data_IF_358929647858
#
_entry.id   IF_358929647858
#
_cell.length_a   1.000
_cell.length_b   1.000
_cell.length_c   1.000
_cell.angle_alpha   90.00
_cell.angle_beta   90.00
_cell.angle_gamma   90.00
#
_symmetry.space_group_name_H-M   'P 1'
#
loop_
_entity.id
_entity.type
_entity.pdbx_description
1 polymer ?
#
# COMPACT_ATOMS: atom_id res chain seq x y z
N UNK A 1 9.43 -8.41 -9.88
CA UNK A 1 8.20 -7.63 -10.23
C UNK A 1 7.38 -7.17 -9.44
N UNK A 2 7.50 -5.55 -9.26
CA UNK A 2 6.11 -4.81 -8.28
C UNK A 2 5.60 -4.71 -9.49
N UNK A 3 3.70 -4.91 -8.84
CA UNK A 3 2.74 -4.23 -9.75
C UNK A 3 1.71 -3.73 -8.54
N UNK A 4 0.67 -2.62 -9.15
CA UNK A 4 -0.02 -1.91 -8.41
C UNK A 4 -0.98 -1.68 -9.51
N UNK A 5 -2.71 -2.12 -8.97
CA UNK A 5 -3.80 -1.83 -10.16
C UNK A 5 -4.82 -1.69 -9.19
N UNK A 6 -5.06 -0.57 -10.29
CA UNK A 6 -6.62 0.39 -9.68
C UNK A 6 -7.35 0.67 -11.07
N UNK A 7 -8.49 0.96 -10.97
CA UNK A 7 -9.56 1.46 -12.14
C UNK A 7 -9.23 0.54 -13.06
N UNK A 8 -8.93 -0.20 -13.10
CA UNK A 8 -8.39 -1.42 -14.44
C UNK A 8 -7.49 -1.47 -15.15
N UNK A 9 -6.39 -0.69 -14.25
CA UNK A 9 -5.20 -0.33 -15.05
C UNK A 9 -4.07 -1.15 -14.19
N UNK A 10 -3.08 -1.28 -14.60
CA UNK A 10 -2.04 -1.74 -14.05
C UNK A 10 -0.77 -0.72 -14.34
N UNK A 11 0.32 -0.49 -13.27
CA UNK A 11 1.32 -0.21 -13.34
C UNK A 11 2.76 -0.95 -12.42
N UNK A 12 3.05 -1.52 -14.22
CA UNK A 12 4.25 -2.71 -13.68
C UNK A 12 5.69 -1.95 -13.83
N UNK A 13 6.51 -2.66 -12.80
CA UNK A 13 7.75 -2.46 -12.96
C UNK A 13 8.77 -3.41 -13.83
N UNK A 14 9.14 -3.54 -15.13
CA UNK A 14 9.80 -4.45 -15.79
C UNK A 14 11.32 -4.72 -14.89
N UNK A 15 11.67 -5.61 -14.03
CA UNK A 15 13.08 -5.51 -13.29
C UNK A 15 14.32 -5.60 -14.10
N UNK A 16 14.28 -6.43 -15.48
CA UNK A 16 14.78 -6.23 -16.40
C UNK A 16 15.42 -4.99 -17.40
N UNK A 17 14.43 -4.22 -17.68
CA UNK A 17 15.28 -3.24 -18.52
C UNK A 17 14.82 -1.92 -17.42
N UNK A 18 14.62 -1.45 -15.90
CA UNK A 18 14.33 -0.39 -15.27
C UNK A 18 13.23 0.65 -16.05
N UNK A 19 12.36 -0.09 -16.41
CA UNK A 19 11.39 0.66 -17.14
C UNK A 19 10.01 0.37 -16.28
N UNK A 20 8.95 1.65 -16.14
CA UNK A 20 8.04 1.14 -15.63
C UNK A 20 6.69 1.45 -16.98
N UNK A 21 5.34 0.76 -16.96
CA UNK A 21 4.64 0.90 -17.36
C UNK A 21 3.48 1.10 -16.64
N UNK A 22 2.23 1.32 -17.72
CA UNK A 22 0.89 1.64 -17.39
C UNK A 22 0.45 0.89 -18.29
N UNK A 23 -0.59 0.05 -17.97
CA UNK A 23 -0.99 -1.16 -19.10
C UNK A 23 -2.74 -1.20 -18.60
N UNK A 24 -3.35 -0.96 -19.55
CA UNK A 24 -5.16 -1.06 -19.26
C UNK A 24 -5.69 -2.82 -19.92
N UNK A 25 -5.62 -3.83 -20.07
CA UNK A 25 -5.76 -4.86 -20.59
C UNK A 25 -6.70 -4.90 -21.04
N UNK A 26 -8.21 -4.19 -20.70
CA UNK A 26 -9.51 -3.90 -21.77
C UNK A 26 -9.60 -3.21 -22.96
N UNK A 27 -8.90 -2.74 -22.37
CA UNK A 27 -8.84 -1.56 -23.54
C UNK A 27 -7.65 -1.49 -24.45
N UNK A 28 -6.33 -1.91 -23.95
CA UNK A 28 -4.89 -2.53 -24.98
C UNK A 28 -4.01 -1.41 -24.64
N UNK A 29 -4.59 -0.54 -23.96
CA UNK A 29 -3.64 1.25 -24.14
C UNK A 29 -2.46 0.88 -23.35
N UNK A 30 -1.77 1.43 -23.09
CA UNK A 30 0.16 1.24 -22.29
C UNK A 30 0.33 2.97 -22.71
N UNK A 31 1.06 3.31 -21.32
CA UNK A 31 1.98 4.22 -21.22
C UNK A 31 3.11 4.02 -21.12
N UNK A 32 4.40 4.33 -21.50
CA UNK A 32 5.92 3.89 -20.65
C UNK A 32 6.34 4.96 -20.08
N UNK A 33 6.48 5.08 -18.82
CA UNK A 33 6.94 6.34 -18.13
C UNK A 33 8.25 6.19 -18.58
N UNK A 34 9.21 7.77 -18.17
CA UNK A 34 10.40 8.26 -18.28
C UNK A 34 11.63 7.36 -17.62
N UNK A 35 12.71 7.12 -18.14
CA UNK A 35 13.92 5.91 -17.44
C UNK A 35 13.52 6.99 -15.95
N UNK A 36 14.01 5.37 -15.79
CA UNK A 36 13.70 6.30 -14.10
C UNK A 36 15.11 6.16 -13.16
N UNK A 37 15.40 7.06 -12.51
CA UNK A 37 16.63 7.17 -11.40
C UNK A 37 17.01 5.86 -11.02
N UNK A 38 18.56 6.06 -10.62
CA UNK A 38 18.73 4.65 -9.61
C UNK A 38 18.04 4.04 -8.80
N UNK A 39 17.65 5.16 -7.63
CA UNK A 39 17.24 4.71 -6.60
C UNK A 39 15.79 3.92 -7.01
N UNK A 40 15.46 3.92 -8.04
CA UNK A 40 13.90 3.26 -8.42
C UNK A 40 14.40 1.85 -8.30
N UNK A 41 15.38 1.21 -8.59
CA UNK A 41 15.26 -0.56 -8.95
C UNK A 41 14.88 -1.03 -7.88
N UNK A 42 14.91 -0.21 -6.18
CA UNK A 42 13.95 -0.95 -4.77
C UNK A 42 12.52 -0.07 -4.56
N UNK A 43 12.49 1.19 -5.21
CA UNK A 43 11.04 1.91 -5.02
C UNK A 43 9.87 1.16 -5.43
N UNK A 44 8.92 1.85 -5.03
CA UNK A 44 7.48 1.21 -5.26
C UNK A 44 6.90 2.07 -6.13
N UNK A 45 5.46 1.67 -6.34
CA UNK A 45 4.80 2.76 -7.42
C UNK A 45 3.46 2.83 -6.92
N UNK A 46 3.05 3.54 -7.33
CA UNK A 46 1.32 3.75 -6.83
C UNK A 46 0.92 5.01 -7.78
N UNK A 47 -0.88 5.19 -7.97
CA UNK A 47 -0.81 6.32 -8.98
C UNK A 47 -2.27 6.59 -8.06
N UNK A 48 -2.79 8.35 -8.45
CA UNK A 48 -3.78 8.42 -7.95
C UNK A 48 -5.29 8.44 -7.98
N UNK A 49 -5.31 8.17 -9.74
CA UNK A 49 -6.41 8.13 -10.60
C UNK A 49 -6.18 7.57 -12.15
N UNK A 50 -7.36 6.97 -12.22
CA UNK A 50 -7.04 6.44 -13.86
C UNK A 50 -5.92 7.11 -14.70
N UNK A 51 -4.71 6.73 -15.44
CA UNK A 51 -3.76 6.94 -15.79
C UNK A 51 -4.30 8.56 -16.92
N UNK A 52 -5.39 8.09 -17.61
CA UNK A 52 -5.73 8.99 -18.83
C UNK A 52 -6.45 10.15 -18.38
N UNK A 53 -6.62 10.38 -16.80
CA UNK A 53 -7.02 12.08 -15.97
C UNK A 53 -5.76 12.49 -16.27
N UNK A 54 -6.05 13.80 -16.04
CA UNK A 54 -5.22 15.28 -16.09
C UNK A 54 -4.49 15.10 -14.47
N UNK A 55 -5.30 14.46 -13.83
CA UNK A 55 -5.46 14.98 -12.27
C UNK A 55 -4.62 13.60 -11.97
N UNK A 56 -4.40 12.48 -12.48
CA UNK A 56 -3.47 11.59 -11.94
C UNK A 56 -1.82 11.85 -11.77
N UNK A 57 -1.60 11.44 -10.64
CA UNK A 57 -0.07 11.54 -10.69
C UNK A 57 0.43 10.23 -10.11
N UNK A 58 1.37 9.88 -11.02
CA UNK A 58 2.72 8.96 -10.64
C UNK A 58 3.34 9.00 -9.27
N UNK A 59 3.23 8.07 -8.54
CA UNK A 59 4.64 8.04 -7.48
C UNK A 59 5.08 7.00 -7.79
N UNK A 60 6.80 7.43 -7.72
CA UNK A 60 7.48 6.20 -7.03
C UNK A 60 8.07 6.63 -5.53
N UNK A 61 8.36 5.66 -4.87
CA UNK A 61 8.73 6.18 -3.50
C UNK A 61 9.85 5.08 -2.76
N UNK A 62 10.75 5.33 -2.55
CA UNK A 62 11.86 4.61 -1.62
C UNK A 62 12.66 5.20 -0.61
N UNK A 63 13.13 4.32 0.39
CA UNK A 63 14.41 4.62 0.86
C UNK A 63 15.62 4.85 0.55
N UNK A 64 16.17 5.80 0.97
CA UNK A 64 17.82 6.46 0.44
C UNK A 64 18.58 4.99 1.52
N UNK A 65 19.35 4.15 1.35
CA UNK A 65 20.15 3.26 2.38
C UNK A 65 21.32 3.52 2.81
N UNK A 66 21.87 5.21 2.26
CA UNK A 66 22.74 5.97 2.82
C UNK A 66 22.33 6.35 3.94
N UNK A 67 21.41 7.69 3.54
CA UNK A 67 21.49 8.92 4.21
C UNK A 67 19.63 8.28 5.28
N UNK A 68 19.51 7.34 4.92
CA UNK A 68 17.41 7.13 5.69
C UNK A 68 16.60 7.62 5.14
N UNK A 69 17.07 9.06 4.19
CA UNK A 69 15.98 10.10 3.46
C UNK A 69 14.60 8.86 3.20
N UNK A 70 13.46 9.65 2.82
CA UNK A 70 12.08 9.61 2.25
C UNK A 70 12.50 10.11 0.98
N UNK A 71 12.82 9.04 -0.26
CA UNK A 71 12.13 10.14 -1.33
C UNK A 71 11.03 9.84 -2.11
N UNK A 72 10.27 10.64 -2.47
CA UNK A 72 9.02 10.63 -3.66
C UNK A 72 9.62 10.98 -5.15
N UNK A 73 9.94 10.39 -5.49
CA UNK A 73 9.50 11.40 -7.41
C UNK A 73 8.15 11.09 -7.91
N UNK A 74 7.41 12.17 -8.56
CA UNK A 74 5.92 12.28 -8.92
C UNK A 74 6.58 12.07 -10.75
N UNK A 75 5.20 11.95 -11.31
CA UNK A 75 5.35 11.79 -12.90
C UNK A 75 3.86 12.00 -13.34
N UNK A 76 3.42 12.93 -13.90
CA UNK A 76 2.19 12.89 -14.44
C UNK A 76 2.54 12.73 -16.36
N UNK A 77 0.99 12.23 -16.98
CA UNK A 77 0.94 11.85 -18.37
C UNK A 77 1.56 12.95 -19.24
N UNK A 78 2.71 12.81 -19.85
CA UNK A 78 3.37 13.93 -20.64
C UNK A 78 4.15 14.38 -20.23
N UNK A 79 4.84 14.14 -19.13
CA UNK A 79 6.08 14.93 -18.69
C UNK A 79 7.12 14.03 -19.12
N UNK A 80 8.40 14.56 -19.57
CA UNK A 80 9.52 14.20 -20.20
C UNK A 80 10.50 13.40 -18.93
N UNK A 81 10.13 13.65 -17.60
CA UNK A 81 11.09 13.36 -16.56
C UNK A 81 10.18 13.23 -15.44
N UNK A 82 10.69 12.55 -14.17
CA UNK A 82 10.18 12.73 -13.07
C UNK A 82 10.69 13.84 -12.06
N UNK A 83 9.92 14.75 -11.62
CA UNK A 83 10.45 15.67 -10.54
C UNK A 83 10.54 14.34 -8.96
N UNK A 84 11.67 15.28 -8.22
CA UNK A 84 12.03 14.07 -6.88
C UNK A 84 11.48 15.35 -6.42
N UNK A 85 11.15 14.16 -4.83
CA UNK A 85 10.89 15.44 -3.53
C UNK A 85 11.83 14.61 -2.40
N UNK A 86 12.59 15.00 -1.88
CA UNK A 86 13.55 14.82 -0.68
C UNK A 86 13.41 14.98 0.83
N UNK A 87 12.92 13.98 1.78
CA UNK A 87 12.55 14.22 3.20
C UNK A 87 13.45 13.53 3.61
N UNK A 88 13.99 14.42 4.58
CA UNK A 88 15.04 14.19 5.66
C UNK A 88 14.82 13.35 6.84
N UNK A 89 15.77 12.87 7.40
CA UNK A 89 15.24 11.78 8.87
C UNK A 89 14.13 11.44 8.62
N UNK A 90 13.93 11.03 7.75
CA UNK A 90 12.44 9.87 8.09
C UNK A 90 13.10 7.90 8.15
N UNK A 91 13.18 8.10 9.51
CA UNK A 91 13.67 7.13 9.94
C UNK A 91 12.69 5.48 9.70
N UNK A 92 11.85 5.75 8.93
CA UNK A 92 10.52 4.61 8.70
C UNK A 92 10.71 3.90 7.86
N UNK A 93 10.30 2.74 7.77
CA UNK A 93 10.43 2.01 5.96
C UNK A 93 8.97 2.13 5.82
N UNK A 94 8.68 3.40 5.40
CA UNK A 94 7.46 3.22 4.49
C UNK A 94 7.13 2.64 2.86
N UNK A 95 6.73 1.43 2.94
CA UNK A 95 6.27 0.22 2.26
C UNK A 95 5.19 0.43 1.36
N UNK A 96 4.33 0.52 1.53
CA UNK A 96 2.71 0.84 1.44
C UNK A 96 1.90 1.81 1.29
N UNK A 97 1.45 2.49 0.40
CA UNK A 97 0.20 3.49 0.35
C UNK A 97 -1.16 3.56 -0.16
N UNK A 98 -1.69 4.18 -0.28
CA UNK A 98 -3.43 4.65 -0.66
C UNK A 98 -3.00 5.96 -1.32
N UNK A 99 -4.05 6.60 -2.22
CA UNK A 99 -4.34 7.41 -2.70
C UNK A 99 -5.53 7.97 -2.02
N UNK A 100 -6.26 9.14 -1.30
CA UNK A 100 -7.41 9.14 -1.30
C UNK A 100 -7.32 10.84 -0.82
N UNK A 101 -8.70 11.43 -0.98
CA UNK A 101 -8.98 12.99 -0.71
C UNK A 101 -7.71 13.77 -1.27
N UNK A 102 -6.79 13.59 -2.51
CA UNK A 102 -6.01 14.24 -3.11
C UNK A 102 -4.63 13.93 -2.08
N UNK A 103 -4.48 13.38 -1.57
CA UNK A 103 -3.13 12.86 -0.76
C UNK A 103 -2.39 11.42 -0.82
N UNK A 104 -1.56 10.94 -0.56
CA UNK A 104 -1.47 9.93 -0.66
C UNK A 104 -0.79 9.56 0.95
N UNK A 105 -1.51 8.78 1.29
CA UNK A 105 -1.24 8.32 3.08
C UNK A 105 -0.44 7.10 2.58
N UNK A 106 0.85 7.01 3.52
CA UNK A 106 1.90 6.38 3.98
C UNK A 106 1.82 4.99 5.15
N UNK A 107 1.64 3.49 5.03
CA UNK A 107 2.05 3.44 6.12
C UNK A 107 3.50 2.50 6.60
N UNK A 108 4.14 2.61 7.70
CA UNK A 108 5.26 2.08 7.66
C UNK A 108 5.11 1.09 8.26
N UNK A 109 6.39 0.67 8.55
CA UNK A 109 6.93 -0.84 8.94
C UNK A 109 6.76 -0.67 10.13
N UNK A 110 6.71 0.13 11.12
CA UNK A 110 6.55 0.36 12.65
C UNK A 110 5.10 1.25 12.72
N UNK A 111 4.34 1.42 12.14
CA UNK A 111 2.41 1.29 12.15
C UNK A 111 2.31 2.83 12.24
N UNK A 112 3.43 3.97 11.54
CA UNK A 112 2.99 5.15 11.88
C UNK A 112 2.51 5.38 10.81
N UNK A 113 1.75 6.55 10.11
CA UNK A 113 0.86 6.88 9.34
C UNK A 113 1.70 8.46 8.82
N UNK A 114 2.21 8.56 7.58
CA UNK A 114 2.31 9.69 6.94
C UNK A 114 1.68 9.82 5.84
N UNK A 115 1.32 11.21 5.13
CA UNK A 115 0.69 11.80 4.21
C UNK A 115 1.75 12.71 3.15
N UNK A 116 1.85 12.32 1.91
CA UNK A 116 2.69 12.91 1.04
C UNK A 116 1.43 13.81 0.17
N UNK A 117 1.20 15.45 0.07
CA UNK A 117 0.35 16.17 -0.94
C UNK A 117 1.20 16.42 -1.68
N UNK A 118 0.85 15.95 -3.02
CA UNK A 118 1.40 16.05 -4.39
C UNK A 118 1.03 17.35 -4.77
N UNK A 119 0.19 18.08 -4.52
CA UNK A 119 0.23 19.62 -5.02
C UNK A 119 1.24 20.37 -4.53
N UNK A 120 1.38 20.24 -3.48
CA UNK A 120 1.98 21.29 -2.28
C UNK A 120 3.60 20.43 -2.08
N UNK A 121 3.76 19.58 -2.63
CA UNK A 121 4.96 18.67 -2.10
C UNK A 121 5.45 18.75 -1.05
N UNK A 122 4.44 18.64 0.00
CA UNK A 122 4.97 18.77 1.44
C UNK A 122 4.62 17.16 1.95
N UNK A 123 5.25 16.62 2.95
CA UNK A 123 5.59 15.44 3.62
C UNK A 123 5.28 15.34 5.27
N UNK A 124 4.17 14.99 5.31
CA UNK A 124 3.66 15.27 7.20
C UNK A 124 3.29 13.58 7.92
N UNK A 125 3.92 13.43 8.73
CA UNK A 125 3.62 12.43 9.57
C UNK A 125 2.35 13.05 11.00
N UNK A 126 1.29 11.98 10.43
CA UNK A 126 0.40 11.96 11.11
C UNK A 126 0.20 12.07 12.67
N UNK A 127 -0.29 13.04 13.80
CA UNK A 127 -0.28 12.75 15.49
C UNK A 127 -1.11 11.69 15.36
N UNK A 128 -0.80 10.50 14.54
CA UNK A 128 -1.61 9.25 15.28
C UNK A 128 -1.05 8.15 15.95
N UNK A 129 -1.06 8.32 16.87
CA UNK A 129 -0.60 7.01 18.04
C UNK A 129 -0.26 5.50 17.12
N UNK A 130 1.15 5.29 17.06
CA UNK A 130 1.56 4.35 16.49
C UNK A 130 0.65 3.36 17.05
N UNK A 131 -0.13 2.18 16.57
CA UNK A 131 -0.19 1.11 17.14
C UNK A 131 0.99 0.29 17.24
N UNK A 132 0.89 -0.16 18.61
CA UNK A 132 1.80 -1.17 19.47
C UNK A 132 1.83 -2.43 18.64
N UNK A 133 2.81 -3.04 17.30
CA UNK A 133 2.88 -4.52 17.22
C UNK A 133 2.75 -5.48 18.43
N UNK A 134 1.92 -6.85 18.34
CA UNK A 134 1.86 -7.47 19.42
C UNK A 134 3.53 -8.28 19.28
N UNK A 135 3.53 -8.42 18.31
CA UNK A 135 5.10 -9.00 17.45
C UNK A 135 5.74 -8.28 16.37
N UNK A 136 6.99 -8.25 16.52
CA UNK A 136 7.87 -8.17 15.46
C UNK A 136 7.70 -8.73 14.07
N UNK A 137 7.87 -8.07 13.26
CA UNK A 137 7.27 -8.65 11.70
C UNK A 137 6.19 -8.55 11.08
N UNK A 138 5.33 -8.49 12.20
CA UNK A 138 3.70 -8.91 12.02
C UNK A 138 3.16 -8.06 10.85
N UNK A 139 3.04 -8.76 9.55
CA UNK A 139 2.03 -8.14 8.62
C UNK A 139 1.45 -7.21 8.37
N UNK A 140 1.38 -5.61 7.85
CA UNK A 140 1.20 -4.72 7.95
C UNK A 140 0.20 -4.26 6.31
N UNK A 141 -1.42 -3.86 5.93
CA UNK A 141 -1.85 -3.40 4.88
C UNK A 141 -2.16 -2.27 5.21
N UNK A 142 -2.31 -1.20 4.15
CA UNK A 142 -2.93 0.12 4.09
C UNK A 142 -4.12 -0.63 2.75
N UNK A 143 -5.54 0.39 3.33
CA UNK A 143 -6.44 -0.20 2.27
C UNK A 143 -7.29 1.38 2.10
N UNK A 144 -8.01 1.44 1.10
CA UNK A 144 -8.91 3.08 1.19
C UNK A 144 -10.17 2.39 0.54
N UNK A 145 -11.46 2.86 0.56
CA UNK A 145 -12.65 2.43 0.60
C UNK A 145 -13.70 4.00 0.72
N UNK A 146 -14.26 4.74 -0.37
CA UNK A 146 -15.24 5.57 -0.29
C UNK A 146 -14.44 7.02 0.80
N UNK A 147 -13.01 6.88 0.50
CA UNK A 147 -12.39 8.10 1.31
C UNK A 147 -11.76 7.86 2.74
N UNK A 148 -12.30 7.05 2.96
CA UNK A 148 -11.86 6.39 4.15
C UNK A 148 -10.64 5.46 4.55
N UNK A 149 -9.80 5.30 5.16
CA UNK A 149 -8.70 4.92 5.75
C UNK A 149 -8.52 3.46 6.33
N UNK A 150 -8.27 2.91 5.43
CA UNK A 150 -7.49 1.38 7.02
C UNK A 150 -6.74 0.95 6.86
N UNK A 151 -6.29 0.41 7.98
CA UNK A 151 -4.99 -0.46 8.41
C UNK A 151 -5.24 -1.62 9.14
N UNK A 152 -4.53 -3.07 8.43
CA UNK A 152 -4.86 -4.07 8.96
C UNK A 152 -3.64 -4.62 9.43
N UNK A 153 -3.27 -4.95 10.86
CA UNK A 153 -2.11 -5.47 11.10
C UNK A 153 -2.54 -7.53 11.48
N UNK A 154 -2.04 -8.63 10.89
CA UNK A 154 -1.90 -9.58 10.92
C UNK A 154 -0.93 -9.93 12.19
N UNK A 155 -1.23 -11.13 13.42
CA UNK A 155 -0.31 -11.85 13.76
C UNK A 155 0.07 -12.60 12.96
N UNK A 156 1.84 -12.78 13.15
CA UNK A 156 2.30 -14.61 12.76
C UNK A 156 2.07 -15.53 13.61
N UNK A 157 0.96 -16.27 12.86
CA UNK A 157 0.70 -17.54 13.27
C UNK A 157 -0.32 -18.03 14.03
N UNK A 158 -1.52 -16.65 13.65
CA UNK A 158 -3.05 -16.80 14.18
C UNK A 158 -3.60 -16.51 12.65
N UNK A 159 -4.96 -16.97 12.78
CA UNK A 159 -6.05 -16.58 12.02
C UNK A 159 -6.28 -15.19 12.29
N UNK A 160 -6.19 -14.74 13.97
CA UNK A 160 -6.12 -12.92 14.37
C UNK A 160 -5.88 -11.92 13.27
N UNK A 161 -6.52 -11.18 12.76
CA UNK A 161 -6.33 -9.95 12.33
C UNK A 161 -6.96 -9.14 12.89
N UNK A 162 -6.72 -7.71 12.84
CA UNK A 162 -7.37 -6.51 13.70
C UNK A 162 -7.35 -5.67 12.87
N UNK A 163 -8.18 -5.16 12.36
CA UNK A 163 -8.46 -3.77 11.34
C UNK A 163 -9.00 -2.66 11.87
N UNK A 164 -8.52 -1.42 11.52
CA UNK A 164 -8.52 -0.18 12.21
C UNK A 164 -9.17 0.58 11.41
N UNK A 165 -9.82 1.50 11.30
CA UNK A 165 -10.25 2.72 10.57
C UNK A 165 -9.78 3.99 11.32
N UNK A 166 -9.03 5.12 10.54
CA UNK A 166 -8.54 6.19 10.81
C UNK A 166 -9.16 7.09 11.07
N UNK A 167 -9.23 7.59 12.22
CA UNK A 167 -10.68 8.67 12.24
C UNK A 167 -9.34 10.39 12.35
N UNK A 168 -9.65 11.06 11.56
CA UNK A 168 -8.60 12.02 11.31
C UNK A 168 -9.22 13.33 12.27
N UNK A 169 -10.88 13.51 12.93
CA UNK A 169 -11.52 14.07 13.52
C UNK A 169 -10.39 13.94 14.82
N UNK A 170 -10.45 12.73 15.33
CA UNK A 170 -9.99 12.69 16.54
C UNK A 170 -7.93 12.22 16.63
N UNK A 171 -7.92 11.97 15.66
CA UNK A 171 -6.41 11.54 15.39
C UNK A 171 -5.98 10.29 15.90
N UNK A 172 -6.80 8.96 15.93
CA UNK A 172 -6.90 7.48 16.26
C UNK A 172 -6.93 6.44 15.53
N UNK A 173 -6.55 5.67 15.93
CA UNK A 173 -6.96 4.66 14.67
C UNK A 173 -7.95 3.74 15.78
N UNK A 174 -8.75 3.33 15.37
CA UNK A 174 -10.31 3.23 15.67
C UNK A 174 -10.50 1.47 15.46
N UNK A 175 -10.29 0.65 16.16
CA UNK A 175 -10.14 -0.81 15.76
C UNK A 175 -11.72 -1.10 15.37
N UNK A 176 -11.78 -1.74 14.07
CA UNK A 176 -13.10 -2.40 14.04
C UNK A 176 -13.03 -4.03 14.30
N UNK A 177 -14.41 -4.04 15.08
CA UNK A 177 -15.05 -5.46 15.78
C UNK A 177 -16.09 -6.19 14.58
N UNK A 178 -16.52 -5.17 13.73
CA UNK A 178 -17.21 -5.42 12.56
C UNK A 178 -16.70 -4.44 11.73
N UNK A 179 -16.94 -4.96 10.18
CA UNK A 179 -16.23 -4.21 8.89
C UNK A 179 -17.25 -3.54 8.49
N UNK A 180 -18.71 -3.27 8.78
CA UNK A 180 -19.58 -2.37 8.24
C UNK A 180 -20.39 -3.36 6.89
N UNK A 181 -19.97 -4.49 6.59
CA UNK A 181 -20.37 -5.03 4.91
C UNK A 181 -19.65 -5.42 4.14
N UNK A 182 -17.93 -4.82 4.63
CA UNK A 182 -16.81 -4.66 4.00
C UNK A 182 -16.57 -5.87 4.02
N UNK A 183 -15.62 -6.14 2.62
CA UNK A 183 -14.66 -7.36 2.74
C UNK A 183 -13.07 -6.90 2.53
N UNK A 184 -12.09 -7.52 3.18
CA UNK A 184 -10.85 -7.37 3.22
C UNK A 184 -10.30 -8.35 2.42
N UNK A 185 -9.13 -7.94 1.38
CA UNK A 185 -8.38 -9.01 0.61
C UNK A 185 -6.89 -8.30 0.84
N UNK A 186 -6.22 -9.15 1.42
CA UNK A 186 -4.71 -8.59 2.13
C UNK A 186 -3.76 -9.73 1.28
N UNK A 187 -2.42 -9.20 0.83
CA UNK A 187 -1.74 -10.25 -0.05
C UNK A 187 -0.50 -9.13 0.26
N UNK A 188 1.22 -9.78 0.18
CA UNK A 188 2.38 -9.38 0.56
C UNK A 188 1.90 -8.22 -0.79
N UNK A 189 1.66 -8.56 -2.16
CA UNK A 189 1.88 -7.26 -2.93
C UNK A 189 1.07 -6.41 -2.86
N UNK A 190 -0.32 -6.68 -2.43
CA UNK A 190 -1.16 -5.39 -2.42
C UNK A 190 -2.46 -6.03 -1.90
N UNK A 191 -3.04 -4.86 -0.63
CA UNK A 191 -4.06 -4.95 -0.16
C UNK A 191 -5.08 -4.00 -0.78
N UNK A 192 -6.57 -4.59 -1.12
CA UNK A 192 -7.39 -3.25 -0.78
C UNK A 192 -9.03 -3.68 0.12
N UNK A 193 -10.36 -2.71 0.41
CA UNK A 193 -11.29 -3.33 0.92
C UNK A 193 -12.24 -2.71 0.27
N UNK A 194 -13.58 -3.57 0.14
CA UNK A 194 -14.57 -3.13 -0.65
C UNK A 194 -16.17 -4.05 0.34
N UNK A 195 -16.85 -3.14 -0.58
CA UNK A 195 -18.65 -3.22 -0.07
C UNK A 195 -18.51 -5.26 -0.79
N UNK A 196 -19.14 -6.43 -0.30
CA UNK A 196 -19.61 -6.77 -1.14
C UNK A 196 -21.44 -7.39 -1.29
N UNK A 197 -21.62 -7.73 -2.25
CA UNK A 197 -22.78 -7.95 -2.66
C UNK A 197 -23.42 -9.01 -1.96
N UNK A 198 -22.68 -10.59 -1.76
CA UNK A 198 -23.47 -11.49 -0.90
C UNK A 198 -23.65 -11.58 0.32
N UNK A 199 -24.41 -11.97 1.25
CA UNK A 199 -24.27 -11.58 3.04
C UNK A 199 -23.51 -12.81 3.49
N UNK A 200 -22.92 -13.82 2.11
CA UNK A 200 -21.46 -14.99 3.13
C UNK A 200 -20.42 -14.33 2.78
N UNK A 201 -19.70 -13.31 2.12
CA UNK A 201 -18.58 -12.55 1.80
C UNK A 201 -18.68 -11.43 2.41
N UNK A 202 -19.45 -10.68 3.01
CA UNK A 202 -19.34 -9.49 3.97
C UNK A 202 -18.64 -9.86 5.14
N UNK A 203 -18.15 -8.43 5.45
CA UNK A 203 -17.59 -8.89 7.04
C UNK A 203 -16.22 -9.99 6.85
N UNK A 204 -15.60 -10.19 5.75
CA UNK A 204 -14.45 -11.16 5.89
C UNK A 204 -13.38 -10.64 5.78
N UNK A 205 -12.56 -11.61 6.29
CA UNK A 205 -11.00 -11.28 5.51
C UNK A 205 -10.43 -12.21 4.78
N UNK A 206 -9.76 -12.13 3.36
CA UNK A 206 -9.09 -12.91 2.67
C UNK A 206 -7.74 -12.42 2.81
N UNK A 207 -7.02 -13.57 4.07
CA UNK A 207 -5.30 -13.08 4.00
C UNK A 207 -4.54 -14.39 3.12
N UNK A 208 -3.76 -14.26 2.02
CA UNK A 208 -2.92 -14.64 1.18
C UNK A 208 -1.31 -14.79 1.65
N UNK A 209 -1.19 -13.89 2.83
CA UNK A 209 0.05 -14.43 3.53
C UNK A 209 0.73 -15.24 4.09
N UNK A 210 -0.07 -16.82 3.53
CA UNK A 210 0.12 -18.21 4.43
C UNK A 210 1.66 -18.01 4.20
N UNK A 211 2.76 -17.87 3.87
CA UNK A 211 4.21 -18.73 3.49
C UNK A 211 5.35 -17.30 3.76
N UNK A 212 4.79 -16.69 4.96
CA UNK A 212 6.72 -15.67 5.00
C UNK A 212 7.73 -16.18 5.20
N UNK A 213 7.88 -17.71 5.61
CA UNK A 213 8.49 -18.19 6.28
C UNK A 213 9.10 -18.05 4.93
N UNK A 214 8.83 -18.40 3.62
CA UNK A 214 9.73 -18.71 2.25
C UNK A 214 9.83 -17.40 1.70
N UNK A 215 9.60 -15.86 2.18
CA UNK A 215 10.03 -14.84 1.37
C UNK A 215 11.41 -14.12 2.88
N UNK A 216 11.60 -14.63 3.93
CA UNK A 216 12.67 -14.45 4.84
C UNK A 216 13.86 -15.41 5.35
N UNK A 217 13.04 -16.67 4.26
CA UNK A 217 14.25 -17.28 4.51
C UNK A 217 14.32 -17.72 6.01
N UNK A 218 13.63 -18.65 6.93
CA UNK A 218 13.66 -19.57 7.71
C UNK A 218 13.00 -20.43 7.41
N UNK A 219 13.47 -21.80 7.19
CA UNK A 219 12.98 -22.95 7.00
C UNK A 219 12.54 -24.09 8.06
N UNK A 220 10.75 -23.95 8.48
CA UNK A 220 9.78 -24.62 9.47
C UNK A 220 9.24 -25.56 8.74
N UNK A 221 9.34 -26.72 8.64
CA UNK A 221 8.41 -27.54 8.20
C UNK A 221 6.82 -27.92 8.93
N UNK A 222 5.71 -26.57 8.77
CA UNK A 222 4.46 -26.89 9.19
C UNK A 222 3.59 -26.97 7.83
N UNK A 223 2.76 -27.82 7.63
CA UNK A 223 1.85 -27.59 7.00
C UNK A 223 1.09 -26.64 6.76
N UNK A 224 -0.12 -26.10 5.68
CA UNK A 224 -0.69 -24.50 5.76
C UNK A 224 -2.05 -25.42 6.58
N UNK A 225 -2.49 -24.89 7.50
CA UNK A 225 -3.81 -24.78 7.83
C UNK A 225 -4.60 -24.00 6.49
N UNK A 226 -5.68 -24.31 6.36
CA UNK A 226 -6.03 -24.50 5.21
C UNK A 226 -7.93 -23.71 5.84
N UNK A 227 -7.43 -22.56 6.21
CA UNK A 227 -8.78 -21.32 6.32
C UNK A 227 -8.42 -20.44 5.33
N UNK A 228 -9.17 -20.24 4.52
CA UNK A 228 -9.35 -19.06 2.93
C UNK A 228 -9.82 -17.76 3.33
N UNK A 229 -10.85 -18.14 4.70
CA UNK A 229 -11.01 -16.53 4.97
C UNK A 229 -11.33 -16.60 6.98
N UNK A 230 -11.14 -16.05 7.43
CA UNK A 230 -11.72 -15.23 9.09
C UNK A 230 -12.94 -14.41 9.14
N UNK A 231 -13.85 -14.36 9.85
CA UNK A 231 -14.87 -13.10 10.32
C UNK A 231 -14.24 -12.14 11.36
N UNK A 232 -14.87 -11.16 11.10
CA UNK A 232 -14.81 -10.30 11.75
C UNK A 232 -15.92 -10.34 13.25
N UNK A 233 -15.02 -10.45 14.40
CA UNK A 233 -16.25 -11.28 15.14
C UNK A 233 -16.91 -9.68 16.25
#
# INVERSE_FOLDING_TARGET
MSYYSRDGWVLAKLSTRMYSLLFNPFTNKLFCLPKESVYHSRSRLDFSATPTSTRCVVISYARVPTTEDFLIETWRLGEDTWTTHRFENSFRGWDKCVFSNGVFYFLSTCGCLGVFDPCEATWNLLPVKPFLFPEPDSPVFIMEHEGDIFVMCSRLNSNNHIVFKLNMKHNVLEEKRDLGGLTVFASVPGSFIRACLSAEEMNRIYPSFTNLHLIFGTSSHHPPKNNLSCRVA
#
